data_IF_711952225993
#
_entry.id   IF_711952225993
#
_cell.length_a   1.000
_cell.length_b   1.000
_cell.length_c   1.000
_cell.angle_alpha   90.00
_cell.angle_beta   90.00
_cell.angle_gamma   90.00
#
_symmetry.space_group_name_H-M   'P 1'
#
loop_
_entity.id
_entity.type
_entity.pdbx_description
1 polymer ?
#
# COMPACT_ATOMS: atom_id res chain seq x y z
N UNK A 1 11.92 -12.33 -18.58
CA UNK A 1 10.25 -12.01 -19.43
C UNK A 1 10.21 -10.41 -19.92
N UNK A 2 8.85 -10.94 -20.94
CA UNK A 2 9.46 -10.17 -22.39
C UNK A 2 8.48 -8.91 -21.87
N UNK A 3 8.10 -7.46 -21.71
CA UNK A 3 7.05 -6.79 -21.61
C UNK A 3 6.88 -6.22 -22.75
N UNK A 4 4.86 -6.24 -23.17
CA UNK A 4 4.63 -5.97 -24.05
C UNK A 4 3.11 -4.91 -23.91
N UNK A 5 3.81 -4.06 -23.65
CA UNK A 5 2.82 -2.91 -23.44
C UNK A 5 3.01 -1.34 -23.66
N UNK A 6 1.98 -1.04 -24.11
CA UNK A 6 1.95 0.12 -25.67
C UNK A 6 2.54 1.53 -24.88
N UNK A 7 3.57 1.60 -25.19
CA UNK A 7 3.97 2.86 -24.82
C UNK A 7 3.79 4.72 -25.43
N UNK A 8 3.42 5.05 -24.92
CA UNK A 8 2.92 6.56 -25.52
C UNK A 8 4.48 7.43 -24.97
N UNK A 9 4.80 7.86 -26.25
CA UNK A 9 5.88 9.17 -26.02
C UNK A 9 5.53 10.45 -25.26
N UNK A 10 5.66 10.60 -24.10
CA UNK A 10 5.48 12.04 -23.40
C UNK A 10 4.59 11.30 -22.29
N UNK A 11 4.51 10.15 -21.97
CA UNK A 11 3.61 9.78 -20.42
C UNK A 11 4.78 9.39 -20.00
N UNK A 12 4.82 9.68 -18.31
CA UNK A 12 5.64 10.20 -17.45
C UNK A 12 5.19 8.79 -16.62
N UNK A 13 6.63 7.85 -15.79
CA UNK A 13 6.93 6.59 -15.96
C UNK A 13 5.75 5.69 -15.06
N UNK A 14 5.75 4.56 -15.79
CA UNK A 14 5.28 3.36 -15.04
C UNK A 14 5.61 3.35 -13.73
N UNK A 15 4.59 3.59 -12.80
CA UNK A 15 5.46 3.32 -11.02
C UNK A 15 5.82 1.72 -11.21
N UNK A 16 7.52 1.93 -10.77
CA UNK A 16 8.18 0.29 -10.97
C UNK A 16 7.39 -0.44 -9.06
N UNK A 17 6.50 -1.32 -9.70
CA UNK A 17 6.42 -2.37 -8.57
C UNK A 17 7.67 -2.44 -7.65
N UNK A 18 8.43 -3.10 -7.87
CA UNK A 18 9.93 -3.65 -7.39
C UNK A 18 10.07 -2.20 -6.03
N UNK A 19 9.94 -1.07 -6.84
CA UNK A 19 10.14 0.19 -5.89
C UNK A 19 9.49 0.50 -4.85
N UNK A 20 7.77 -0.06 -5.06
CA UNK A 20 7.15 0.24 -4.24
C UNK A 20 6.59 -1.01 -3.51
N UNK A 21 6.61 -2.06 -3.56
CA UNK A 21 7.19 -3.06 -2.56
C UNK A 21 8.19 -3.07 -1.61
N UNK A 22 9.54 -2.20 -2.12
CA UNK A 22 10.85 -2.23 -1.15
C UNK A 22 10.29 -1.30 -0.34
N UNK A 23 9.53 -0.20 -0.46
CA UNK A 23 9.39 1.33 0.34
C UNK A 23 8.20 0.35 1.79
N UNK A 24 7.14 -0.05 1.18
CA UNK A 24 6.92 -0.87 2.06
C UNK A 24 6.85 -1.46 3.05
N UNK A 25 7.82 -2.19 2.23
CA UNK A 25 8.96 -3.21 3.22
C UNK A 25 9.44 -2.74 4.52
N UNK A 26 9.82 -1.80 4.12
CA UNK A 26 10.67 -0.86 5.13
C UNK A 26 9.35 -0.46 6.76
N UNK A 27 8.14 -0.93 6.46
CA UNK A 27 7.14 -0.96 7.44
C UNK A 27 7.51 -2.16 8.53
N UNK A 28 7.59 -3.22 7.57
CA UNK A 28 7.86 -4.20 8.51
C UNK A 28 8.51 -4.51 9.64
N UNK A 29 8.48 -5.24 10.70
CA UNK A 29 8.46 -5.23 12.44
C UNK A 29 8.28 -3.90 13.16
N UNK A 30 7.44 -3.03 12.39
CA UNK A 30 7.30 -1.77 13.01
C UNK A 30 6.31 -2.18 14.07
N UNK A 31 6.16 -1.14 14.96
CA UNK A 31 4.90 -1.86 15.85
C UNK A 31 3.81 -0.33 16.16
N UNK A 32 2.40 -0.66 15.31
CA UNK A 32 1.00 0.38 15.40
C UNK A 32 0.44 -0.21 16.45
N UNK A 33 -0.21 0.91 16.77
CA UNK A 33 -1.77 0.72 17.83
C UNK A 33 -2.50 0.23 17.34
N UNK A 34 -2.85 0.60 15.98
CA UNK A 34 -4.11 0.59 15.26
C UNK A 34 -3.51 0.26 13.89
N UNK A 35 -4.54 -1.06 12.79
CA UNK A 35 -4.25 -0.85 11.73
C UNK A 35 -4.65 0.55 10.62
N UNK A 36 -5.27 1.04 11.10
CA UNK A 36 -5.62 2.12 10.55
C UNK A 36 -4.09 3.30 10.57
N UNK A 37 -3.23 3.38 11.66
CA UNK A 37 -2.01 3.86 11.12
C UNK A 37 -1.19 3.21 10.36
N UNK A 38 -0.94 2.16 10.40
CA UNK A 38 -0.32 1.46 9.38
C UNK A 38 -0.19 1.33 7.86
N UNK A 39 -1.79 1.72 7.88
CA UNK A 39 -2.58 1.77 6.49
C UNK A 39 -2.27 3.58 6.23
N UNK A 40 -2.29 4.60 7.01
CA UNK A 40 -2.11 5.62 6.74
C UNK A 40 -0.51 6.05 6.92
N UNK A 41 0.38 5.62 7.73
CA UNK A 41 1.66 5.62 7.33
C UNK A 41 2.22 4.82 5.79
N UNK A 42 1.56 3.82 5.36
CA UNK A 42 1.86 2.97 4.04
C UNK A 42 1.38 4.42 3.18
N UNK A 43 0.06 4.83 3.17
CA UNK A 43 -0.54 5.51 2.29
C UNK A 43 0.71 6.95 2.09
N UNK A 44 1.43 7.15 3.43
CA UNK A 44 2.03 8.79 3.27
C UNK A 44 3.25 8.52 2.66
N UNK A 45 3.86 7.15 2.39
CA UNK A 45 5.14 6.79 2.11
C UNK A 45 5.15 6.70 0.61
N UNK A 46 4.09 6.23 -0.14
CA UNK A 46 3.54 6.37 -1.25
C UNK A 46 3.22 7.28 -1.93
N UNK A 47 2.40 8.18 -1.24
CA UNK A 47 2.44 9.91 -1.32
C UNK A 47 3.47 10.63 -1.54
N UNK A 48 4.78 10.79 -0.64
CA UNK A 48 5.94 11.30 -0.76
C UNK A 48 6.51 10.64 -1.94
N UNK A 49 6.99 9.73 -1.83
CA UNK A 49 7.65 9.17 -3.18
C UNK A 49 7.27 9.52 -4.48
N UNK A 50 5.82 8.67 -4.71
CA UNK A 50 5.06 9.23 -5.91
C UNK A 50 3.92 10.02 -6.06
N UNK A 51 4.16 11.54 -5.80
CA UNK A 51 2.75 12.10 -5.45
C UNK A 51 2.15 12.47 -6.65
N UNK A 52 2.35 12.06 -7.70
CA UNK A 52 1.51 12.00 -9.35
C UNK A 52 0.55 10.93 -8.94
N UNK A 53 0.68 9.87 -8.47
CA UNK A 53 0.07 8.32 -8.25
C UNK A 53 -1.06 9.28 -6.73
N UNK A 54 -2.20 8.23 -7.42
CA UNK A 54 -3.38 8.04 -6.93
C UNK A 54 -3.57 6.76 -6.05
N UNK A 55 -3.14 7.10 -4.94
CA UNK A 55 -2.53 5.78 -3.85
C UNK A 55 -4.52 4.75 -3.00
N UNK A 56 -4.19 3.96 -2.68
CA UNK A 56 -5.48 3.27 -1.92
C UNK A 56 -4.75 1.91 -1.32
N UNK A 57 -4.70 1.76 0.03
CA UNK A 57 -4.07 1.31 1.07
C UNK A 57 -4.99 0.24 1.47
N UNK A 58 -4.84 -0.79 1.78
CA UNK A 58 -5.82 -2.24 2.68
C UNK A 58 -4.83 -2.47 3.36
N UNK A 59 -4.84 -2.87 4.41
CA UNK A 59 -4.45 -3.27 5.72
C UNK A 59 -5.42 -4.73 6.31
N UNK A 60 -5.10 -5.97 5.99
CA UNK A 60 -5.48 -6.98 6.58
C UNK A 60 -5.26 -7.53 7.60
N UNK A 61 -6.19 -7.80 8.30
CA UNK A 61 -5.38 -8.34 10.07
C UNK A 61 -6.31 -9.95 9.99
N UNK A 62 -5.45 -10.84 9.27
CA UNK A 62 -6.10 -12.44 9.14
C UNK A 62 -6.42 -12.56 10.52
N UNK A 63 -6.10 -13.12 11.86
CA UNK A 63 -6.45 -13.22 13.05
C UNK A 63 -6.57 -11.76 13.90
N UNK A 64 -7.91 -11.27 14.25
CA UNK A 64 -7.90 -10.20 14.99
C UNK A 64 -8.21 -10.76 16.19
N UNK A 65 -7.49 -10.63 17.35
CA UNK A 65 -8.21 -10.91 18.72
C UNK A 65 -9.17 -10.29 19.22
N UNK A 66 -10.15 -10.53 18.61
CA UNK A 66 -11.45 -10.36 19.19
C UNK A 66 -12.40 -11.90 19.17
N UNK A 67 -13.57 -11.86 20.23
CA UNK A 67 -13.91 -12.92 20.82
C UNK A 67 -14.62 -13.81 19.95
N UNK A 68 -14.65 -12.90 18.46
CA UNK A 68 -16.06 -13.35 17.53
C UNK A 68 -14.79 -14.34 16.31
N UNK A 69 -15.99 -14.96 15.97
CA UNK A 69 -15.73 -15.80 14.86
C UNK A 69 -15.34 -14.91 13.68
N UNK A 70 -14.28 -14.21 13.64
CA UNK A 70 -13.76 -13.33 12.13
C UNK A 70 -13.18 -13.86 11.46
N UNK A 71 -12.95 -14.15 10.19
CA UNK A 71 -11.69 -14.40 9.50
C UNK A 71 -10.93 -13.13 9.45
N UNK A 72 -11.51 -11.91 8.74
CA UNK A 72 -10.33 -11.23 8.91
C UNK A 72 -11.21 -9.63 9.40
N UNK A 73 -9.98 -8.71 9.75
CA UNK A 73 -9.99 -7.53 9.43
C UNK A 73 -9.64 -6.64 8.74
N UNK A 74 -10.74 -5.99 7.87
CA UNK A 74 -9.66 -5.11 6.73
C UNK A 74 -9.94 -3.51 7.27
N UNK A 75 -9.10 -2.52 6.82
CA UNK A 75 -9.26 -1.54 6.77
C UNK A 75 -9.02 -0.70 5.29
N UNK A 76 -9.19 0.73 4.82
CA UNK A 76 -8.32 0.64 3.34
C UNK A 76 -8.59 2.04 3.86
N UNK A 77 -7.27 2.57 3.69
CA UNK A 77 -7.47 4.62 3.58
C UNK A 77 -7.04 4.99 2.10
N UNK A 78 -7.87 5.73 1.66
CA UNK A 78 -7.29 6.48 0.18
C UNK A 78 -7.48 7.76 0.31
N UNK A 79 -6.99 8.72 -1.30
CA UNK A 79 -7.38 9.90 -0.93
C UNK A 79 -8.45 10.16 -1.57
N UNK A 80 -8.95 11.31 -0.73
CA UNK A 80 -10.76 11.35 -0.90
C UNK A 80 -10.76 12.61 -2.03
#
# INVERSE_FOLDING_TARGET
>A
MEWRGAFTPGSTPAVDYEEVCALLSSLDGSSFGFIEDLASEALASLRDRFPAGKWSVTVHKECPPVGLRLDRASFTAWEG
#
